data_IF_651476219218
#
_entry.id   IF_651476219218
#
_cell.length_a   1.000
_cell.length_b   1.000
_cell.length_c   1.000
_cell.angle_alpha   90.00
_cell.angle_beta   90.00
_cell.angle_gamma   90.00
#
_symmetry.space_group_name_H-M   'P 1'
#
loop_
_entity.id
_entity.type
_entity.pdbx_description
1 polymer ?
#
# COMPACT_ATOMS: atom_id res chain seq x y z
N UNK A 1 23.84 4.42 -2.61
CA UNK A 1 23.21 4.47 -1.76
C UNK A 1 23.22 3.48 -0.38
N UNK A 2 24.28 2.12 0.07
CA UNK A 2 24.87 0.79 0.20
C UNK A 2 25.63 1.02 1.30
N UNK A 3 25.35 0.02 2.49
CA UNK A 3 25.88 -0.37 3.89
C UNK A 3 25.40 0.34 4.63
N UNK A 4 24.62 0.10 6.04
CA UNK A 4 24.27 0.38 7.28
C UNK A 4 23.89 -0.51 7.87
N UNK A 5 23.91 -1.61 7.43
CA UNK A 5 23.09 -2.49 8.51
C UNK A 5 23.52 -4.14 8.91
N UNK A 6 24.91 -4.11 8.53
CA UNK A 6 25.51 -5.36 8.29
C UNK A 6 26.71 -5.72 8.74
N UNK A 7 27.20 -5.02 9.58
CA UNK A 7 28.53 -4.82 10.65
C UNK A 7 28.33 -4.76 12.26
N UNK A 8 27.13 -5.33 12.52
CA UNK A 8 27.27 -5.13 14.17
C UNK A 8 26.50 -6.43 14.39
N UNK A 9 26.27 -7.37 13.92
CA UNK A 9 25.84 -8.91 14.40
C UNK A 9 27.32 -10.12 14.31
N UNK A 10 28.43 -8.99 14.15
CA UNK A 10 29.36 -10.12 13.93
C UNK A 10 30.45 -10.36 15.23
N UNK A 11 30.01 -10.05 16.36
CA UNK A 11 30.78 -10.32 17.44
C UNK A 11 30.53 -10.78 18.55
N UNK A 12 29.27 -11.85 18.15
CA UNK A 12 29.12 -12.93 19.69
C UNK A 12 28.60 -13.90 19.02
N UNK A 13 30.18 -14.85 18.93
CA UNK A 13 29.91 -15.98 18.05
C UNK A 13 29.46 -17.44 19.42
N UNK A 14 28.64 -18.01 19.61
CA UNK A 14 28.21 -18.82 20.42
C UNK A 14 27.57 -19.57 19.33
N UNK A 15 28.13 -20.80 18.86
CA UNK A 15 27.65 -21.86 17.89
C UNK A 15 26.81 -22.78 19.39
N UNK A 16 25.50 -22.99 18.85
CA UNK A 16 24.38 -23.94 19.26
C UNK A 16 24.42 -24.93 17.82
N UNK A 17 25.00 -25.57 17.56
CA UNK A 17 24.76 -27.04 16.35
C UNK A 17 23.56 -27.62 16.71
N UNK A 18 22.52 -27.50 16.27
CA UNK A 18 21.65 -29.00 16.29
C UNK A 18 20.85 -29.16 15.25
N UNK A 19 21.19 -29.87 14.29
CA UNK A 19 20.35 -30.26 12.51
C UNK A 19 18.69 -30.53 13.41
N UNK A 20 17.93 -30.19 12.41
CA UNK A 20 16.63 -30.09 12.38
C UNK A 20 16.38 -29.94 11.04
N UNK A 21 14.85 -31.14 10.50
CA UNK A 21 15.01 -31.17 9.51
C UNK A 21 13.96 -29.41 8.51
N UNK A 22 14.51 -29.86 7.54
CA UNK A 22 14.03 -28.66 6.68
C UNK A 22 12.16 -27.91 7.25
N UNK A 23 12.86 -26.86 8.49
CA UNK A 23 11.52 -26.10 8.66
C UNK A 23 11.16 -24.99 7.57
N UNK A 24 10.27 -25.79 6.99
CA UNK A 24 9.46 -24.79 6.20
C UNK A 24 8.36 -23.66 6.95
N UNK A 25 9.47 -22.53 6.95
CA UNK A 25 8.83 -21.35 7.54
C UNK A 25 7.90 -20.76 6.98
N UNK A 26 6.58 -21.55 6.70
CA UNK A 26 5.30 -20.34 6.35
C UNK A 26 5.69 -19.66 6.50
N UNK A 27 5.61 -18.73 5.03
CA UNK A 27 5.16 -16.94 4.92
C UNK A 27 3.98 -16.66 5.74
N UNK A 28 3.76 -16.30 6.65
CA UNK A 28 2.35 -15.41 6.67
C UNK A 28 1.91 -15.00 5.96
N UNK A 29 0.78 -15.06 4.87
CA UNK A 29 0.29 -14.14 3.82
C UNK A 29 -0.03 -13.23 5.04
N UNK A 30 0.38 -11.62 5.16
CA UNK A 30 -0.32 -10.46 5.36
C UNK A 30 -1.17 -10.32 4.75
N UNK A 31 -2.43 -10.87 5.24
CA UNK A 31 -3.89 -10.29 4.94
C UNK A 31 -3.13 -8.90 4.69
N UNK A 32 -4.08 -9.18 3.77
CA UNK A 32 -4.25 -7.13 3.19
C UNK A 32 -5.67 -6.56 4.26
N UNK A 33 -4.58 -6.10 5.33
CA UNK A 33 -5.11 -5.39 6.59
C UNK A 33 -6.19 -4.23 5.62
N UNK A 34 -7.39 -4.41 5.53
CA UNK A 34 -7.55 -2.96 5.10
C UNK A 34 -7.57 -1.95 6.12
N UNK A 35 -6.53 -0.87 5.73
CA UNK A 35 -5.61 -0.17 6.23
C UNK A 35 -6.63 1.13 6.81
N UNK A 36 -7.16 1.58 7.63
CA UNK A 36 -7.99 2.39 7.87
C UNK A 36 -8.38 3.23 7.44
N UNK A 37 -7.02 4.06 6.75
CA UNK A 37 -6.62 5.37 5.99
C UNK A 37 -7.15 5.41 4.77
N UNK A 38 -6.73 3.94 3.87
CA UNK A 38 -7.10 4.03 2.79
C UNK A 38 -9.12 3.41 2.70
N UNK A 39 -9.19 3.28 4.43
CA UNK A 39 -11.01 2.68 3.71
C UNK A 39 -11.65 4.79 3.70
N UNK A 40 -11.11 5.32 4.65
CA UNK A 40 -11.35 7.04 4.76
C UNK A 40 -10.98 7.48 2.97
N UNK A 41 -9.79 7.26 3.18
CA UNK A 41 -9.43 7.83 1.56
C UNK A 41 -10.22 7.49 0.41
N UNK A 42 -11.13 6.17 0.47
CA UNK A 42 -12.03 5.95 -0.14
C UNK A 42 -13.41 6.14 -0.13
N UNK A 43 -13.36 6.74 0.34
CA UNK A 43 -14.83 7.50 1.14
C UNK A 43 -14.65 8.50 1.00
N UNK A 44 -13.53 9.96 0.94
CA UNK A 44 -13.51 10.96 0.63
C UNK A 44 -13.32 10.58 -0.99
N UNK A 45 -13.51 9.97 -2.10
CA UNK A 45 -13.49 9.74 -2.63
C UNK A 45 -14.86 9.01 -3.78
N UNK A 46 -15.05 8.39 -3.23
CA UNK A 46 -16.48 7.64 -3.27
C UNK A 46 -17.75 8.37 -3.79
N UNK A 47 -17.87 9.43 -3.66
CA UNK A 47 -18.57 10.63 -4.07
C UNK A 47 -18.56 11.35 -5.67
N UNK A 48 -17.32 11.55 -5.34
CA UNK A 48 -16.50 12.04 -7.29
C UNK A 48 -16.63 11.13 -7.74
N UNK A 49 -16.25 9.65 -7.21
CA UNK A 49 -15.78 8.71 -8.47
C UNK A 49 -17.80 8.01 -9.06
N UNK A 50 -18.78 8.40 -8.39
CA UNK A 50 -19.95 8.01 -8.46
C UNK A 50 -20.12 9.26 -9.66
N UNK A 51 -19.73 10.37 -9.78
CA UNK A 51 -20.63 11.40 -9.96
C UNK A 51 -19.89 11.69 -11.53
N UNK A 52 -18.26 11.96 -11.49
CA UNK A 52 -17.62 11.61 -12.45
C UNK A 52 -16.69 10.81 -13.56
N UNK A 53 -16.65 9.71 -12.78
CA UNK A 53 -16.09 8.60 -12.64
C UNK A 53 -16.75 6.92 -13.21
N UNK A 54 -18.23 7.24 -13.12
CA UNK A 54 -18.99 6.05 -12.90
C UNK A 54 -18.89 4.91 -13.76
N UNK A 55 -18.34 5.65 -14.77
CA UNK A 55 -18.29 4.55 -15.71
C UNK A 55 -17.25 3.83 -15.95
N UNK A 56 -16.29 4.15 -15.26
CA UNK A 56 -15.06 3.52 -14.94
C UNK A 56 -14.55 2.22 -13.52
N UNK A 57 -15.30 2.49 -13.40
CA UNK A 57 -15.96 1.77 -11.78
C UNK A 57 -15.52 0.36 -11.16
N UNK A 58 -15.40 -0.56 -12.81
CA UNK A 58 -14.80 -1.81 -12.30
C UNK A 58 -13.57 -2.11 -12.42
N UNK A 59 -12.76 -0.88 -12.62
CA UNK A 59 -11.23 -0.76 -12.74
C UNK A 59 -10.78 -0.07 -12.15
N UNK A 60 -9.90 -0.12 -10.87
CA UNK A 60 -9.04 0.40 -9.93
C UNK A 60 -8.38 1.82 -10.77
N UNK A 61 -7.74 1.51 -11.69
CA UNK A 61 -6.33 1.90 -12.43
C UNK A 61 -7.20 3.16 -13.27
N UNK A 62 -8.23 3.08 -13.95
CA UNK A 62 -8.86 3.22 -14.72
C UNK A 62 -10.04 4.79 -14.11
N UNK A 63 -10.05 4.24 -12.77
CA UNK A 63 -10.72 5.14 -11.90
C UNK A 63 -9.55 5.92 -11.55
N UNK A 64 -8.06 5.75 -11.13
CA UNK A 64 -7.23 6.99 -10.49
C UNK A 64 -7.31 7.50 -11.48
N UNK A 65 -6.92 7.20 -13.21
CA UNK A 65 -6.31 7.67 -14.25
C UNK A 65 -7.55 8.91 -14.34
N UNK A 66 -9.15 8.58 -14.27
CA UNK A 66 -10.36 9.70 -14.75
C UNK A 66 -10.21 10.71 -13.35
N UNK A 67 -9.68 10.35 -11.92
CA UNK A 67 -9.42 10.98 -10.84
C UNK A 67 -8.47 12.16 -11.41
N UNK A 68 -7.19 11.80 -11.80
CA UNK A 68 -6.44 12.63 -11.88
C UNK A 68 -6.78 13.44 -13.31
N UNK A 69 -7.56 13.18 -14.50
CA UNK A 69 -8.05 14.15 -15.28
C UNK A 69 -9.05 15.01 -15.14
N UNK A 70 -9.80 14.31 -13.87
CA UNK A 70 -11.10 15.19 -13.39
C UNK A 70 -10.74 16.08 -12.16
N UNK A 71 -9.35 16.07 -11.41
CA UNK A 71 -8.42 16.82 -10.71
C UNK A 71 -9.55 18.45 -10.44
N UNK A 72 -9.49 19.10 -11.43
CA UNK A 72 -10.47 20.42 -11.08
C UNK A 72 -11.44 20.60 -10.85
N UNK A 73 -12.25 19.54 -10.97
CA UNK A 73 -13.78 18.84 -10.98
C UNK A 73 -13.72 18.01 -9.23
N UNK A 74 -12.94 17.81 -8.70
CA UNK A 74 -12.84 17.12 -7.21
C UNK A 74 -13.07 17.36 -6.33
N UNK A 75 -13.61 16.99 -5.25
CA UNK A 75 -13.61 17.30 -4.25
C UNK A 75 -12.51 18.09 -3.17
N UNK A 76 -12.42 18.86 -2.23
CA UNK A 76 -11.39 19.32 -1.78
C UNK A 76 -10.23 18.04 -1.11
N UNK A 77 -11.13 16.99 -0.44
CA UNK A 77 -10.82 16.16 0.13
C UNK A 77 -10.17 14.84 -0.46
N UNK A 78 -10.98 14.66 -1.62
CA UNK A 78 -10.55 13.76 -2.86
C UNK A 78 -9.25 14.43 -3.48
N UNK A 79 -9.49 15.42 -3.99
CA UNK A 79 -7.78 15.90 -4.42
C UNK A 79 -6.83 15.82 -4.01
N UNK A 80 -6.60 16.44 -2.38
CA UNK A 80 -5.93 15.94 -1.25
C UNK A 80 -5.25 14.29 -1.31
N UNK A 81 -6.13 13.41 -1.54
CA UNK A 81 -5.96 12.21 -1.53
C UNK A 81 -5.13 11.43 -3.09
N UNK A 82 -5.44 12.55 -3.93
CA UNK A 82 -5.08 11.84 -5.53
C UNK A 82 -3.55 12.90 -5.70
N UNK A 83 -3.33 14.10 -5.22
CA UNK A 83 -2.07 14.72 -5.06
C UNK A 83 -0.83 14.21 -4.03
N UNK A 84 -1.50 13.37 -2.82
CA UNK A 84 -0.64 12.29 -2.18
C UNK A 84 -0.57 10.89 -2.77
N UNK A 85 -1.23 10.41 -3.75
CA UNK A 85 -0.78 9.50 -4.65
C UNK A 85 -0.54 9.78 -5.57
N UNK A 86 0.35 11.17 -5.88
CA UNK A 86 0.41 11.19 -7.49
C UNK A 86 1.97 11.21 -8.33
#
# INVERSE_FOLDING_TARGET
MAGHVRSFRSACALALALAGPAGVAVRPATAAQPHPLVAEQRAACTGDVFRLCGTEAPRVDQIIACLKKARPSLSPACRSVVDQKG
#
